data_IF_528668655489
#
_entry.id   IF_528668655489
#
_cell.length_a   1.000
_cell.length_b   1.000
_cell.length_c   1.000
_cell.angle_alpha   90.00
_cell.angle_beta   90.00
_cell.angle_gamma   90.00
#
_symmetry.space_group_name_H-M   'P 1'
#
loop_
_entity.id
_entity.type
_entity.pdbx_description
1 polymer ?
#
# COMPACT_ATOMS: atom_id res chain seq x y z
N UNK A 1 25.99 39.71 -1.74
CA UNK A 1 25.84 38.14 -0.95
C UNK A 1 24.61 37.43 -2.46
N UNK A 2 25.50 36.67 -3.45
CA UNK A 2 24.62 35.68 -3.91
C UNK A 2 23.69 34.46 -3.50
N UNK A 3 22.50 34.85 -3.71
CA UNK A 3 21.10 33.70 -2.95
C UNK A 3 21.50 32.63 -3.47
N UNK A 4 21.95 31.94 -3.07
CA UNK A 4 22.54 30.13 -3.34
C UNK A 4 21.14 29.51 -3.29
N UNK A 5 20.65 28.64 -4.88
CA UNK A 5 19.77 28.11 -4.59
C UNK A 5 19.22 27.45 -3.69
N UNK A 6 17.94 27.13 -2.67
CA UNK A 6 17.98 26.49 -1.64
C UNK A 6 17.82 24.65 -2.10
N UNK A 7 18.45 24.09 -1.33
CA UNK A 7 18.60 22.47 -1.84
C UNK A 7 16.90 22.19 -2.08
N UNK A 8 16.59 21.75 -2.96
CA UNK A 8 15.36 20.70 -3.42
C UNK A 8 15.57 19.39 -3.13
N UNK A 9 14.66 18.53 -2.15
CA UNK A 9 14.37 17.21 -1.76
C UNK A 9 12.97 16.90 -2.19
N UNK A 10 12.88 15.97 -3.16
CA UNK A 10 11.64 15.41 -4.02
C UNK A 10 11.25 14.12 -2.40
N UNK A 11 9.97 13.71 -1.75
CA UNK A 11 9.80 12.78 -1.35
C UNK A 11 8.49 12.10 -1.88
N UNK A 12 8.85 10.92 -2.56
CA UNK A 12 7.66 10.11 -3.13
C UNK A 12 7.12 8.71 -2.39
N UNK A 13 6.09 8.46 -2.19
CA UNK A 13 5.64 7.69 -1.38
C UNK A 13 4.19 6.91 -2.02
N UNK A 14 4.01 5.84 -1.73
CA UNK A 14 2.97 5.23 -1.69
C UNK A 14 1.67 5.60 -1.19
N UNK A 15 0.44 4.98 -1.94
CA UNK A 15 -1.11 5.51 -1.95
C UNK A 15 -1.88 5.01 -0.32
N UNK A 16 -1.10 4.59 0.40
CA UNK A 16 -1.13 3.67 1.86
C UNK A 16 -0.80 4.18 3.40
N UNK A 17 -0.86 3.60 3.88
CA UNK A 17 -0.46 3.98 4.90
C UNK A 17 0.92 4.24 5.44
N UNK A 18 1.76 2.85 4.89
CA UNK A 18 3.05 2.90 4.94
C UNK A 18 3.77 3.90 4.50
N UNK A 19 3.42 3.85 2.82
CA UNK A 19 4.00 5.00 2.13
C UNK A 19 3.89 6.30 2.87
N UNK A 20 3.01 6.89 3.39
CA UNK A 20 2.21 8.16 4.58
C UNK A 20 3.16 8.13 5.32
N UNK A 21 3.48 6.94 6.00
CA UNK A 21 4.06 7.05 7.62
C UNK A 21 5.70 7.29 7.38
N UNK A 22 6.33 6.44 5.94
CA UNK A 22 7.77 6.99 5.81
C UNK A 22 7.81 7.60 5.41
N UNK A 23 6.76 8.87 4.47
CA UNK A 23 7.25 9.79 3.84
C UNK A 23 7.10 11.01 5.18
N UNK A 24 6.25 10.76 5.76
CA UNK A 24 6.42 11.71 7.20
C UNK A 24 7.44 11.46 8.20
N UNK A 25 7.98 10.42 8.27
CA UNK A 25 9.53 10.22 8.89
C UNK A 25 10.71 11.07 8.42
N UNK A 26 10.54 11.09 6.90
CA UNK A 26 11.39 12.01 6.02
C UNK A 26 11.34 13.28 6.43
N UNK A 27 9.98 13.78 5.81
CA UNK A 27 9.46 15.03 6.50
C UNK A 27 10.27 15.71 7.84
N UNK A 28 9.81 14.53 8.85
CA UNK A 28 10.17 14.98 10.38
C UNK A 28 11.66 15.15 10.08
N UNK A 29 12.18 14.45 9.93
CA UNK A 29 14.03 14.25 10.18
C UNK A 29 14.29 15.75 8.87
N UNK A 30 13.99 16.11 7.88
CA UNK A 30 13.98 17.08 6.99
C UNK A 30 13.77 18.58 7.75
N UNK A 31 12.68 18.77 7.58
CA UNK A 31 11.99 20.03 8.25
C UNK A 31 12.09 20.21 9.55
N UNK A 32 11.63 19.31 10.38
CA UNK A 32 11.76 19.22 11.93
C UNK A 32 13.24 19.61 12.54
N UNK A 33 13.94 18.47 12.15
CA UNK A 33 15.44 18.90 12.45
C UNK A 33 16.49 18.72 12.24
N UNK A 34 16.38 19.08 10.56
CA UNK A 34 17.09 19.12 9.71
C UNK A 34 18.59 18.53 9.62
N UNK A 35 17.84 16.69 9.36
CA UNK A 35 19.31 16.25 9.55
C UNK A 35 19.50 15.35 8.30
N UNK A 36 18.53 14.97 7.70
CA UNK A 36 18.34 14.27 6.83
C UNK A 36 17.41 14.39 5.21
N UNK A 37 17.95 14.96 4.51
CA UNK A 37 18.77 13.64 3.54
C UNK A 37 19.92 14.48 3.30
N UNK A 38 19.37 15.84 3.80
CA UNK A 38 20.58 17.11 3.89
C UNK A 38 20.53 17.93 5.30
N UNK A 39 21.57 18.29 5.71
CA UNK A 39 22.21 19.42 6.72
C UNK A 39 21.25 20.19 6.86
N UNK A 40 20.80 20.91 7.89
CA UNK A 40 20.04 22.21 7.17
C UNK A 40 18.52 21.83 6.81
N UNK A 41 18.01 23.45 6.65
CA UNK A 41 16.73 23.99 5.83
C UNK A 41 16.88 23.33 4.63
N UNK A 42 15.99 22.79 3.68
CA UNK A 42 15.57 22.20 2.40
C UNK A 42 14.27 22.39 1.87
N UNK A 43 14.22 22.85 0.73
CA UNK A 43 12.64 23.07 0.30
C UNK A 43 12.28 21.43 -0.18
N UNK A 44 11.35 20.89 0.53
CA UNK A 44 10.82 19.57 0.46
C UNK A 44 9.34 19.57 -0.03
N UNK A 45 9.19 18.93 -1.47
CA UNK A 45 8.81 18.66 -2.63
C UNK A 45 8.16 17.32 -2.08
N UNK A 46 6.67 17.10 -1.94
CA UNK A 46 5.60 15.92 -1.72
C UNK A 46 4.80 15.37 -2.91
N UNK A 47 4.83 14.11 -3.35
CA UNK A 47 4.58 13.55 -4.78
C UNK A 47 4.19 12.04 -4.24
N UNK A 48 2.60 11.51 -3.66
CA UNK A 48 2.50 10.35 -4.22
C UNK A 48 2.74 10.09 -5.31
N UNK A 49 2.62 8.33 -5.21
CA UNK A 49 3.20 7.71 -6.29
C UNK A 49 2.88 5.89 -6.48
N UNK A 50 2.22 5.56 -6.92
CA UNK A 50 2.24 4.00 -7.31
C UNK A 50 3.52 4.08 -8.64
N UNK A 51 3.97 2.68 -9.05
CA UNK A 51 4.99 2.41 -9.75
C UNK A 51 4.85 2.34 -11.26
N UNK A 52 3.34 2.61 -11.74
CA UNK A 52 2.72 2.76 -13.27
C UNK A 52 3.30 4.46 -12.82
N UNK A 53 2.72 5.41 -11.81
CA UNK A 53 2.80 6.97 -12.33
C UNK A 53 4.11 7.24 -11.72
N UNK A 54 4.92 6.60 -11.30
CA UNK A 54 6.54 6.91 -10.72
C UNK A 54 7.23 7.88 -12.19
N UNK A 55 7.47 7.59 -13.38
CA UNK A 55 7.63 7.67 -14.41
C UNK A 55 7.00 9.49 -14.48
N UNK A 56 6.10 9.66 -14.94
CA UNK A 56 4.99 10.94 -14.57
C UNK A 56 5.51 11.78 -13.82
N UNK A 57 5.62 11.08 -12.20
CA UNK A 57 5.87 12.04 -10.90
C UNK A 57 7.74 12.62 -11.21
N UNK A 58 8.33 11.99 -11.31
CA UNK A 58 9.67 12.42 -11.56
C UNK A 58 9.93 13.13 -12.80
N UNK A 59 9.24 13.26 -13.84
CA UNK A 59 9.31 14.10 -15.11
C UNK A 59 9.39 15.62 -14.85
N UNK A 60 10.14 16.10 -15.43
CA UNK A 60 10.23 17.88 -15.55
C UNK A 60 11.10 18.58 -14.55
N UNK A 61 11.25 17.56 -13.46
CA UNK A 61 11.61 17.96 -12.28
C UNK A 61 13.45 18.29 -12.06
N UNK A 62 13.74 18.85 -11.10
CA UNK A 62 15.48 19.66 -10.92
C UNK A 62 15.74 19.82 -9.11
N UNK A 63 15.50 18.37 -8.94
CA UNK A 63 16.06 18.13 -7.21
C UNK A 63 17.52 17.92 -7.06
N UNK A 64 18.08 18.17 -5.97
CA UNK A 64 19.42 17.56 -5.18
C UNK A 64 18.90 16.19 -4.67
N UNK A 65 17.98 16.07 -4.13
CA UNK A 65 17.82 14.91 -3.46
C UNK A 65 16.81 13.88 -3.75
N UNK A 66 16.42 12.91 -4.19
CA UNK A 66 15.00 12.35 -4.43
C UNK A 66 15.02 10.70 -3.39
N UNK A 67 13.62 10.83 -2.54
CA UNK A 67 13.95 9.86 -1.80
C UNK A 67 12.36 9.13 -1.89
N UNK A 68 12.92 7.62 -2.90
CA UNK A 68 11.82 6.48 -2.41
C UNK A 68 11.31 6.03 -1.98
N UNK A 69 9.85 5.93 -1.52
CA UNK A 69 9.39 4.96 -0.30
C UNK A 69 8.48 4.53 -0.86
N UNK A 70 8.28 2.73 -0.65
CA UNK A 70 7.36 2.14 -0.32
C UNK A 70 6.77 1.78 -1.95
N UNK A 71 7.50 2.02 -2.82
CA UNK A 71 7.08 1.91 -4.54
C UNK A 71 7.43 0.90 -5.29
N UNK A 72 7.00 -0.77 -5.61
CA UNK A 72 7.84 -1.82 -5.94
C UNK A 72 8.69 -1.54 -6.96
N UNK A 73 9.87 -1.51 -7.25
CA UNK A 73 10.36 -1.85 -8.48
C UNK A 73 10.18 -2.37 -9.20
N UNK A 74 9.53 -2.23 -10.86
CA UNK A 74 9.09 -2.44 -11.90
C UNK A 74 9.92 -1.89 -13.13
N UNK A 75 8.74 -2.34 -14.58
CA UNK A 75 9.83 -1.38 -15.71
C UNK A 75 8.78 0.26 -15.59
N UNK A 76 8.03 0.17 -15.30
CA UNK A 76 7.74 1.65 -15.50
C UNK A 76 8.47 2.63 -14.30
N UNK A 77 9.16 1.99 -13.05
CA UNK A 77 9.69 2.88 -12.36
C UNK A 77 11.21 2.54 -12.46
N UNK A 78 11.71 1.60 -13.34
CA UNK A 78 13.30 1.55 -14.12
C UNK A 78 13.09 2.52 -15.36
N UNK A 79 12.03 2.79 -16.15
CA UNK A 79 12.07 4.32 -16.71
C UNK A 79 12.24 5.25 -16.38
N UNK A 80 11.30 5.51 -15.49
CA UNK A 80 11.13 7.06 -14.38
C UNK A 80 12.74 7.41 -13.75
N UNK A 81 13.44 6.23 -13.04
CA UNK A 81 14.63 6.22 -12.79
C UNK A 81 15.72 6.85 -14.00
N UNK A 82 15.68 5.74 -15.58
CA UNK A 82 16.28 6.55 -16.06
C UNK A 82 16.37 8.04 -17.08
N UNK A 83 15.37 8.29 -16.50
CA UNK A 83 14.75 9.71 -17.17
C UNK A 83 15.32 10.40 -15.87
N UNK A 84 14.85 10.59 -14.87
CA UNK A 84 15.40 10.71 -13.82
C UNK A 84 16.76 11.59 -14.01
N UNK A 85 17.98 10.45 -14.17
CA UNK A 85 19.14 10.54 -14.02
C UNK A 85 19.55 10.83 -15.48
N UNK A 86 19.07 10.57 -16.34
CA UNK A 86 19.83 11.34 -17.67
C UNK A 86 19.47 12.78 -18.16
N UNK A 87 18.61 13.53 -16.73
CA UNK A 87 18.23 14.55 -16.64
C UNK A 87 19.33 15.39 -16.76
N UNK A 88 19.20 16.62 -16.35
CA UNK A 88 20.28 17.87 -16.19
C UNK A 88 20.54 18.21 -15.10
N UNK A 89 19.67 17.61 -14.16
CA UNK A 89 19.95 17.44 -12.45
C UNK A 89 20.20 15.81 -12.05
N UNK A 90 21.52 15.85 -11.75
CA UNK A 90 21.75 14.34 -11.35
C UNK A 90 21.68 14.34 -9.84
N UNK A 91 20.04 13.78 -9.52
CA UNK A 91 19.87 14.13 -7.89
C UNK A 91 20.49 12.71 -7.11
N UNK A 92 21.28 12.69 -6.06
CA UNK A 92 21.37 11.69 -5.14
C UNK A 92 19.75 11.09 -4.62
N UNK A 93 19.95 9.56 -5.10
CA UNK A 93 18.69 8.67 -4.73
C UNK A 93 18.59 8.07 -3.30
N UNK A 94 17.93 8.25 -2.66
CA UNK A 94 17.42 6.96 -1.64
C UNK A 94 16.01 6.44 -1.78
N UNK A 95 16.15 4.84 -1.51
CA UNK A 95 15.28 4.06 -2.16
C UNK A 95 15.08 2.80 -0.71
N UNK A 96 13.76 3.37 -0.51
CA UNK A 96 13.11 2.25 0.74
C UNK A 96 12.09 1.57 -0.14
N UNK A 97 12.49 0.19 0.08
CA UNK A 97 11.21 -0.83 0.22
C UNK A 97 11.04 -2.27 0.49
N UNK A 98 9.91 -2.46 0.74
CA UNK A 98 9.80 -4.47 1.16
C UNK A 98 9.13 -4.81 0.02
N UNK A 99 8.59 -4.85 -0.83
CA UNK A 99 8.35 -5.59 -1.66
C UNK A 99 9.82 -6.16 -2.41
N UNK A 100 9.41 -7.59 -2.72
CA UNK A 100 9.74 -8.74 -3.41
C UNK A 100 11.04 -8.25 -4.87
N UNK A 101 9.91 -7.46 -5.59
CA UNK A 101 9.99 -7.31 -6.70
C UNK A 101 11.70 -6.25 -6.42
N UNK A 102 11.68 -5.84 -5.58
CA UNK A 102 12.50 -4.44 -5.42
C UNK A 102 13.89 -5.43 -4.49
N UNK A 103 13.56 -6.28 -3.70
CA UNK A 103 14.23 -7.01 -2.84
C UNK A 103 15.48 -7.77 -3.86
N UNK A 104 14.65 -8.53 -4.92
CA UNK A 104 14.90 -9.42 -5.93
C UNK A 104 16.23 -8.62 -7.04
N UNK A 105 16.40 -7.14 -7.16
CA UNK A 105 17.11 -6.70 -7.55
C UNK A 105 17.86 -5.48 -7.45
N UNK A 106 17.83 -5.62 -5.34
CA UNK A 106 19.27 -4.75 -5.49
C UNK A 106 20.08 -4.22 -5.91
N UNK A 107 21.50 -5.50 -6.15
CA UNK A 107 22.45 -5.48 -6.70
C UNK A 107 22.43 -4.34 -8.25
N UNK A 108 21.06 -4.56 -9.08
CA UNK A 108 20.79 -4.35 -10.06
C UNK A 108 21.01 -2.85 -9.60
N UNK A 109 19.70 -2.14 -8.71
CA UNK A 109 19.45 -0.81 -9.02
C UNK A 109 20.83 0.01 -8.60
N UNK A 110 21.62 -0.56 -7.45
CA UNK A 110 22.71 -0.10 -6.86
C UNK A 110 23.57 0.55 -8.11
N UNK A 111 24.09 -0.83 -8.52
CA UNK A 111 25.19 -0.46 -9.67
C UNK A 111 24.44 0.19 -11.22
N UNK A 112 23.21 0.05 -12.09
CA UNK A 112 22.61 0.33 -12.84
C UNK A 112 22.85 1.86 -12.56
N UNK A 113 22.26 2.55 -11.52
CA UNK A 113 21.41 3.92 -11.15
C UNK A 113 22.07 4.41 -9.67
N UNK A 114 23.27 3.62 -9.08
CA UNK A 114 24.11 4.33 -8.24
C UNK A 114 22.80 5.12 -7.11
N UNK A 115 21.61 3.96 -6.56
CA UNK A 115 21.03 4.34 -5.50
C UNK A 115 21.24 3.94 -4.30
N UNK A 116 20.96 4.76 -3.00
CA UNK A 116 21.36 4.08 -1.79
C UNK A 116 19.95 3.12 -1.05
N UNK A 117 20.40 1.58 -1.73
CA UNK A 117 19.21 1.10 -1.02
C UNK A 117 18.93 1.06 0.42
N UNK A 118 17.66 1.01 0.88
CA UNK A 118 17.64 0.42 2.07
C UNK A 118 16.53 -0.47 2.04
N UNK A 119 16.76 -1.68 1.93
CA UNK A 119 15.38 -3.27 1.50
C UNK A 119 15.22 -3.76 2.84
N UNK A 120 14.36 -4.65 3.10
CA UNK A 120 14.44 -5.42 3.53
C UNK A 120 12.82 -6.36 3.68
N UNK A 121 12.62 -7.20 5.02
CA UNK A 121 11.06 -7.94 5.22
C UNK A 121 10.33 -7.21 5.38
N UNK A 122 10.68 -6.41 6.09
CA UNK A 122 10.20 -5.25 7.26
C UNK A 122 9.02 -4.48 6.48
N UNK A 123 7.96 -3.81 6.92
CA UNK A 123 7.41 -2.44 6.36
C UNK A 123 8.22 -1.08 6.11
N UNK A 124 8.12 -0.65 4.73
CA UNK A 124 8.89 0.87 4.30
C UNK A 124 9.37 1.65 5.61
N UNK A 125 8.19 1.62 6.76
CA UNK A 125 7.80 2.62 8.03
C UNK A 125 9.03 2.20 8.94
N UNK A 126 9.21 0.57 9.00
CA UNK A 126 10.03 0.44 10.01
C UNK A 126 11.34 0.40 9.82
N UNK A 127 11.94 0.19 8.17
CA UNK A 127 13.27 0.10 7.72
C UNK A 127 13.53 1.82 7.85
N UNK A 128 12.10 2.89 7.36
CA UNK A 128 13.14 4.58 7.45
C UNK A 128 13.27 5.05 9.07
N UNK A 129 12.37 4.15 9.87
CA UNK A 129 12.47 4.27 11.21
C UNK A 129 13.96 3.99 11.60
N UNK A 130 14.25 2.96 11.47
CA UNK A 130 15.69 1.74 11.65
C UNK A 130 16.71 2.84 11.18
N UNK A 131 16.70 3.03 10.40
CA UNK A 131 17.73 3.89 9.53
C UNK A 131 17.69 5.54 10.32
N UNK A 132 16.29 5.81 10.12
CA UNK A 132 16.43 7.15 11.54
C UNK A 132 17.27 7.46 12.43
N UNK A 133 16.78 6.13 12.79
CA UNK A 133 17.35 6.02 14.32
C UNK A 133 18.86 5.73 14.68
N UNK A 134 19.29 5.25 13.15
CA UNK A 134 20.77 4.81 13.54
C UNK A 134 21.75 5.80 13.25
N UNK A 135 20.76 7.30 12.57
CA UNK A 135 21.92 8.20 12.41
C UNK A 135 21.38 9.01 13.63
N UNK A 136 20.93 8.86 14.80
CA UNK A 136 20.80 9.31 15.99
C UNK A 136 19.26 10.36 15.73
N UNK A 137 18.46 10.17 14.79
CA UNK A 137 17.06 10.67 14.53
C UNK A 137 15.95 10.22 16.13
N UNK A 138 15.49 11.15 16.67
CA UNK A 138 14.22 10.32 17.67
C UNK A 138 13.15 10.73 17.05
N UNK A 139 12.20 9.92 17.18
CA UNK A 139 11.11 10.03 16.60
C UNK A 139 10.13 10.86 17.37
N UNK A 140 8.89 11.68 16.98
CA UNK A 140 7.75 11.67 17.73
C UNK A 140 7.03 10.61 18.52
N UNK A 141 6.32 10.51 19.68
CA UNK A 141 5.29 9.83 19.92
C UNK A 141 4.32 9.41 18.74
N UNK A 142 4.20 10.32 18.73
CA UNK A 142 2.81 10.29 17.27
C UNK A 142 3.73 8.77 15.80
N UNK A 143 4.52 9.31 15.09
CA UNK A 143 5.25 8.84 14.56
C UNK A 143 5.49 6.96 14.66
N UNK A 144 6.26 6.68 16.48
CA UNK A 144 6.35 5.78 16.16
C UNK A 144 5.18 4.69 16.76
N UNK A 145 4.53 5.06 17.31
CA UNK A 145 2.86 4.59 17.13
C UNK A 145 2.07 4.23 15.53
N UNK A 146 2.17 5.46 14.80
CA UNK A 146 2.28 4.84 13.74
C UNK A 146 2.92 4.01 13.14
N UNK A 147 3.87 3.70 13.26
CA UNK A 147 5.05 3.15 12.46
C UNK A 147 4.94 1.35 13.00
N UNK A 148 4.15 1.23 14.41
CA UNK A 148 3.63 0.62 14.92
C UNK A 148 2.03 -0.18 14.12
N UNK A 149 1.84 0.82 14.68
CA UNK A 149 0.34 0.80 13.90
C UNK A 149 0.26 0.10 12.04
N UNK A 150 1.17 0.25 11.41
CA UNK A 150 1.56 -0.46 10.11
C UNK A 150 2.08 -1.76 10.12
N UNK A 151 2.86 -1.66 10.73
CA UNK A 151 3.82 -3.10 10.84
C UNK A 151 2.64 -4.41 11.36
N UNK A 152 1.65 -3.68 12.47
CA UNK A 152 0.43 -4.81 12.43
C UNK A 152 -0.49 -4.88 11.19
N UNK A 153 -0.77 -3.81 10.97
CA UNK A 153 -1.68 -3.75 9.28
C UNK A 153 -0.77 -4.94 8.42
N UNK A 154 -0.06 -4.80 8.32
CA UNK A 154 1.20 -5.34 6.63
C UNK A 154 1.46 -6.54 7.20
N UNK A 155 0.67 -7.40 8.18
CA UNK A 155 0.84 -8.64 8.49
C UNK A 155 1.77 -9.02 9.32
N UNK A 156 2.31 -7.96 10.11
CA UNK A 156 3.75 -8.49 10.73
C UNK A 156 3.42 -9.48 12.21
N UNK A 157 2.58 -10.26 12.28
CA UNK A 157 2.65 -11.22 13.15
C UNK A 157 3.54 -12.13 13.21
N UNK A 158 4.58 -12.24 14.31
CA UNK A 158 5.68 -13.39 14.88
C UNK A 158 6.53 -12.53 15.33
N UNK A 159 7.39 -11.46 15.26
CA UNK A 159 8.57 -11.04 15.72
C UNK A 159 8.57 -9.74 16.03
N UNK A 160 8.71 -8.54 15.01
CA UNK A 160 8.50 -7.17 15.02
C UNK A 160 7.79 -6.48 15.87
N UNK A 161 6.33 -7.08 15.83
CA UNK A 161 5.51 -6.98 16.51
C UNK A 161 5.54 -6.88 18.37
N UNK A 162 6.58 -7.71 18.80
CA UNK A 162 6.29 -8.27 20.08
C UNK A 162 7.73 -7.01 21.08
N UNK A 163 8.41 -6.21 20.25
CA UNK A 163 9.98 -6.16 21.07
C UNK A 163 9.48 -4.30 21.52
N UNK A 164 8.62 -3.80 21.35
CA UNK A 164 8.31 -2.43 21.68
C UNK A 164 6.39 -2.60 21.63
N UNK A 165 5.93 -1.83 22.94
CA UNK A 165 4.39 -1.59 23.17
C UNK A 165 3.53 -1.62 22.21
N UNK A 166 2.87 -2.40 22.03
CA UNK A 166 1.67 -2.66 20.90
C UNK A 166 0.83 -0.99 20.84
N UNK A 167 0.53 -1.11 19.59
CA UNK A 167 0.19 0.67 19.12
C UNK A 167 -1.66 0.28 19.86
N UNK A 168 -1.65 1.34 19.77
CA UNK A 168 -3.37 1.44 20.53
C UNK A 168 -4.08 1.26 19.68
N UNK A 169 -5.34 0.26 20.08
CA UNK A 169 -6.28 -0.05 18.99
C UNK A 169 -7.23 0.88 18.00
N UNK A 170 -6.95 2.49 18.81
CA UNK A 170 -7.09 3.66 18.15
C UNK A 170 -6.14 4.32 16.72
N UNK A 171 -4.80 4.07 17.14
CA UNK A 171 -3.83 4.24 16.24
C UNK A 171 -4.42 3.46 15.04
N UNK A 172 -4.13 2.03 15.46
CA UNK A 172 -4.39 0.92 14.12
C UNK A 172 -5.60 1.26 13.19
N UNK A 173 -6.98 1.75 13.90
CA UNK A 173 -7.95 2.31 12.99
C UNK A 173 -7.56 3.71 12.54
N UNK A 174 -6.78 4.57 12.74
CA UNK A 174 -6.16 5.51 12.26
C UNK A 174 -5.47 5.34 10.76
N UNK A 175 -4.43 4.45 10.83
CA UNK A 175 -3.41 4.13 10.24
C UNK A 175 -4.66 3.50 8.79
N UNK A 176 -5.19 2.56 9.37
CA UNK A 176 -6.21 1.74 8.74
C UNK A 176 -7.11 2.75 7.42
N UNK A 177 -7.79 4.06 8.19
CA UNK A 177 -8.50 4.80 8.00
C UNK A 177 -7.52 5.57 6.62
N UNK A 178 -5.96 6.12 6.86
CA UNK A 178 -5.57 7.03 6.33
C UNK A 178 -5.76 5.92 4.81
N UNK A 179 -5.10 4.80 4.77
CA UNK A 179 -5.00 3.74 3.79
C UNK A 179 -6.10 3.92 2.94
N UNK A 180 -7.58 3.43 3.60
CA UNK A 180 -8.39 3.48 3.10
C UNK A 180 -9.19 4.66 1.96
N UNK A 181 -8.86 6.08 2.89
CA UNK A 181 -9.60 7.16 2.52
C UNK A 181 -8.21 7.49 1.39
N UNK A 182 -7.14 8.13 1.35
CA UNK A 182 -6.34 7.97 0.42
C UNK A 182 -6.54 7.20 -1.25
N UNK A 183 -6.75 5.60 -1.15
CA UNK A 183 -6.66 4.70 -1.76
C UNK A 183 -8.47 5.01 -2.47
N UNK A 184 -9.47 5.39 -2.28
CA UNK A 184 -10.55 5.93 -2.05
C UNK A 184 -10.36 7.11 -3.13
N UNK A 185 -9.74 8.15 -2.90
CA UNK A 185 -10.18 9.61 -3.68
C UNK A 185 -9.01 9.98 -4.99
N UNK A 186 -7.72 8.74 -4.61
CA UNK A 186 -6.11 9.04 -4.96
C UNK A 186 -6.12 10.51 -5.25
N UNK A 187 -6.20 11.39 -4.03
CA UNK A 187 -6.09 12.87 -3.96
C UNK A 187 -5.04 13.60 -3.10
N UNK A 188 -3.93 13.60 -4.76
CA UNK A 188 -2.58 14.01 -3.61
C UNK A 188 -2.78 15.26 -2.77
N UNK A 189 -3.31 16.25 -2.38
CA UNK A 189 -3.69 17.01 -1.86
C UNK A 189 -3.94 16.28 -0.03
N UNK A 190 -4.93 15.70 0.08
CA UNK A 190 -5.39 14.84 0.65
C UNK A 190 -4.27 14.12 1.28
N UNK A 191 -3.07 13.29 0.61
CA UNK A 191 -2.00 12.48 1.17
C UNK A 191 -1.04 13.75 1.60
N UNK A 192 -0.83 14.41 0.74
CA UNK A 192 0.31 15.36 1.74
C UNK A 192 -0.49 16.09 3.06
N UNK A 193 -1.43 16.25 3.41
CA UNK A 193 -2.17 16.69 4.34
C UNK A 193 -1.84 15.44 5.45
N UNK A 194 -2.14 14.35 5.15
CA UNK A 194 -1.79 13.12 6.22
C UNK A 194 -0.25 12.72 6.47
N UNK A 195 -0.01 12.95 5.54
CA UNK A 195 1.86 13.25 5.55
C UNK A 195 2.07 14.52 6.97
N UNK A 196 1.57 15.72 6.36
CA UNK A 196 1.95 16.89 7.44
C UNK A 196 1.27 16.67 8.56
N UNK A 197 0.46 16.31 8.72
CA UNK A 197 -0.06 15.66 10.35
C UNK A 197 0.09 14.52 11.12
N UNK A 198 1.09 13.97 10.14
CA UNK A 198 1.84 12.49 10.82
C UNK A 198 3.50 13.52 11.30
N UNK A 199 3.86 13.99 10.60
CA UNK A 199 5.36 14.34 10.80
C UNK A 199 5.26 15.70 11.56
N UNK A 200 3.72 15.98 12.13
CA UNK A 200 3.92 17.38 13.16
C UNK A 200 4.29 16.83 14.36
N UNK A 201 5.02 17.98 15.42
CA UNK A 201 5.05 18.08 16.92
C UNK A 201 4.11 18.06 17.46
N UNK A 202 3.29 18.91 17.16
CA UNK A 202 2.09 19.23 17.89
C UNK A 202 1.40 17.91 18.26
N UNK A 203 1.06 18.21 20.13
CA UNK A 203 -0.10 17.23 20.47
C UNK A 203 -0.87 16.57 19.47
N UNK A 204 -2.14 15.43 19.59
CA UNK A 204 -2.75 15.20 18.60
C UNK A 204 -4.07 16.11 18.85
N UNK A 205 -4.43 16.73 20.16
CA UNK A 205 -5.52 17.82 20.23
C UNK A 205 -5.23 19.22 19.65
N UNK A 206 -3.84 19.50 19.39
CA UNK A 206 -3.25 20.61 18.96
C UNK A 206 -2.94 21.09 17.47
N UNK A 207 -2.92 19.66 16.93
CA UNK A 207 -1.99 19.40 15.68
C UNK A 207 -3.34 20.51 14.43
N UNK A 208 -3.10 21.60 14.33
CA UNK A 208 -4.08 22.50 13.57
C UNK A 208 -3.79 21.98 12.31
N UNK A 209 -4.92 21.00 12.08
CA UNK A 209 -5.51 20.89 10.28
C UNK A 209 -7.20 21.07 10.65
N UNK A 210 -7.43 22.28 10.86
CA UNK A 210 -7.43 23.49 10.58
C UNK A 210 -8.57 23.90 9.45
N UNK A 211 -9.62 24.20 10.01
CA UNK A 211 -10.89 24.52 9.63
C UNK A 211 -11.72 23.92 9.32
N UNK A 212 -12.97 22.72 9.68
CA UNK A 212 -13.57 21.81 9.28
C UNK A 212 -13.07 20.68 9.40
N UNK A 213 -13.55 19.45 9.61
CA UNK A 213 -13.89 18.06 10.13
C UNK A 213 -12.09 17.85 9.72
N UNK A 214 -11.81 17.09 11.60
CA UNK A 214 -10.25 16.88 11.65
C UNK A 214 -10.45 15.72 10.75
N UNK A 215 -9.33 15.91 9.62
CA UNK A 215 -9.38 14.45 8.59
C UNK A 215 -8.46 13.20 9.02
N UNK A 216 -8.65 13.21 10.76
CA UNK A 216 -8.76 12.34 11.26
C UNK A 216 -9.97 11.34 11.36
N UNK A 217 -10.84 12.02 11.94
CA UNK A 217 -12.27 12.26 12.38
C UNK A 217 -13.07 12.07 10.88
N UNK A 218 -12.99 12.28 9.54
CA UNK A 218 -13.18 12.34 8.93
C UNK A 218 -12.50 11.02 7.73
N UNK A 219 -11.61 10.45 7.90
CA UNK A 219 -11.13 9.09 7.57
C UNK A 219 -11.88 8.35 8.00
N UNK A 220 -11.98 8.13 9.63
CA UNK A 220 -12.66 7.35 10.12
C UNK A 220 -13.90 7.61 10.03
N UNK A 221 -14.36 8.49 9.46
CA UNK A 221 -15.82 8.39 9.09
C UNK A 221 -16.24 7.89 8.32
N UNK A 222 -15.34 8.11 6.75
CA UNK A 222 -15.23 7.46 5.29
C UNK A 222 -15.42 5.58 5.53
N UNK A 223 -14.18 5.77 6.50
CA UNK A 223 -13.88 4.05 6.70
C UNK A 223 -15.46 3.22 7.61
N UNK A 224 -16.04 3.88 8.58
CA UNK A 224 -17.13 3.41 8.94
C UNK A 224 -18.32 3.04 7.88
N UNK A 225 -18.64 4.70 7.09
CA UNK A 225 -19.54 4.25 6.04
C UNK A 225 -19.26 3.10 4.97
N UNK A 226 -18.17 3.04 4.63
CA UNK A 226 -17.24 1.95 3.51
C UNK A 226 -17.69 0.47 4.05
N UNK A 227 -17.01 0.77 5.58
CA UNK A 227 -17.51 -0.52 6.07
C UNK A 227 -19.00 -1.08 6.17
N UNK A 228 -19.70 -0.08 6.91
CA UNK A 228 -21.17 -0.35 6.75
C UNK A 228 -21.71 -0.75 5.30
N UNK A 229 -21.12 -0.28 4.21
CA UNK A 229 -21.97 -0.67 2.75
C UNK A 229 -21.23 -1.76 2.75
N UNK A 230 -20.19 -1.98 3.23
CA UNK A 230 -19.56 -3.32 2.23
C UNK A 230 -20.06 -4.78 3.44
N UNK A 231 -20.51 -3.92 4.66
CA UNK A 231 -21.60 -5.10 5.25
C UNK A 231 -22.44 -5.41 4.51
N UNK A 232 -23.62 -4.68 4.80
CA UNK A 232 -24.73 -4.54 4.01
C UNK A 232 -24.49 -5.67 2.28
N UNK A 233 -24.02 -4.89 1.61
CA UNK A 233 -23.47 -5.65 0.15
C UNK A 233 -22.81 -7.11 0.38
N UNK A 234 -22.15 -7.49 1.18
CA UNK A 234 -21.82 -8.85 1.82
C UNK A 234 -22.96 -9.85 2.03
N UNK A 235 -24.20 -9.20 2.88
CA UNK A 235 -25.15 -10.19 3.05
C UNK A 235 -26.27 -9.93 2.32
N UNK A 236 -26.15 -9.13 1.03
CA UNK A 236 -26.99 -9.47 -0.05
C UNK A 236 -26.25 -10.75 -0.93
N UNK A 237 -24.91 -10.30 -1.54
CA UNK A 237 -24.24 -11.56 -2.29
C UNK A 237 -24.46 -13.05 -1.88
N UNK A 238 -24.10 -12.58 -0.03
CA UNK A 238 -23.87 -14.04 0.75
C UNK A 238 -25.14 -14.91 0.38
N UNK A 239 -26.08 -14.06 0.05
CA UNK A 239 -27.49 -15.25 0.32
C UNK A 239 -27.30 -15.73 -1.52
N UNK A 240 -26.54 -14.72 -2.29
CA UNK A 240 -26.36 -15.46 -3.64
C UNK A 240 -25.41 -16.49 -4.38
N UNK A 241 -25.09 -16.80 -3.28
CA UNK A 241 -23.42 -17.90 -3.23
C UNK A 241 -23.71 -18.85 -3.48
N UNK A 242 -23.43 -19.23 -4.92
CA UNK A 242 -23.25 -20.92 -5.24
C UNK A 242 -22.35 -21.27 -4.55
N UNK A 243 -22.38 -22.65 -4.38
CA UNK A 243 -21.65 -23.39 -3.78
C UNK A 243 -20.73 -24.30 -4.82
N UNK A 244 -19.90 -24.01 -5.27
CA UNK A 244 -18.89 -25.10 -5.76
C UNK A 244 -17.59 -25.71 -5.39
N UNK A 245 -18.02 -27.21 -5.72
CA UNK A 245 -17.02 -27.84 -4.65
C UNK A 245 -16.80 -26.96 -2.99
N UNK A 246 -16.00 -27.17 -2.24
CA UNK A 246 -16.07 -26.62 -1.08
C UNK A 246 -15.85 -24.88 -1.46
N UNK A 247 -16.02 -24.10 -2.54
CA UNK A 247 -15.85 -22.90 -2.69
C UNK A 247 -17.27 -22.40 -2.83
N UNK A 248 -17.79 -21.12 -2.19
CA UNK A 248 -18.87 -20.14 -2.05
C UNK A 248 -17.99 -19.07 -3.28
N UNK A 249 -18.44 -19.23 -4.53
CA UNK A 249 -18.84 -18.85 -5.81
C UNK A 249 -19.75 -17.35 -5.74
N UNK A 250 -19.46 -15.85 -5.86
CA UNK A 250 -20.15 -14.99 -5.86
C UNK A 250 -19.79 -13.98 -6.86
N UNK A 251 -20.42 -13.84 -8.07
CA UNK A 251 -20.39 -12.91 -9.19
C UNK A 251 -20.95 -11.75 -9.04
N UNK A 252 -19.92 -11.09 -8.24
CA UNK A 252 -20.49 -9.13 -7.93
C UNK A 252 -20.00 -8.64 -9.18
N UNK A 253 -19.82 -8.94 -10.44
CA UNK A 253 -19.41 -7.90 -11.69
C UNK A 253 -21.31 -7.25 -11.91
N UNK A 254 -20.61 -5.66 -12.05
CA UNK A 254 -22.12 -4.93 -11.88
C UNK A 254 -22.87 -4.68 -10.55
N UNK A 255 -22.27 -5.05 -9.80
CA UNK A 255 -22.89 -5.02 -8.07
C UNK A 255 -21.50 -4.03 -7.33
N UNK A 256 -20.76 -4.45 -7.91
CA UNK A 256 -19.20 -3.79 -7.11
C UNK A 256 -18.29 -3.66 -8.16
N UNK A 257 -17.87 -2.44 -7.96
CA UNK A 257 -16.90 -1.92 -8.93
C UNK A 257 -15.84 -0.46 -8.06
N UNK A 258 -16.23 -0.26 -7.14
CA UNK A 258 -14.99 0.34 -6.35
C UNK A 258 -14.15 -0.38 -5.37
N UNK A 259 -13.43 0.24 -5.14
CA UNK A 259 -12.20 -0.28 -4.33
C UNK A 259 -12.65 -1.32 -2.86
N UNK A 260 -11.65 -1.70 -2.57
CA UNK A 260 -12.74 -2.69 -1.24
C UNK A 260 -13.03 -4.24 -0.96
N UNK A 261 -12.80 -4.83 -2.55
CA UNK A 261 -13.43 -5.64 -2.92
C UNK A 261 -12.53 -7.07 -2.38
N UNK A 262 -11.33 -7.01 -1.69
CA UNK A 262 -11.20 -8.07 -0.79
C UNK A 262 -11.61 -7.93 0.45
N UNK A 263 -11.57 -6.95 1.01
CA UNK A 263 -12.54 -6.78 2.10
C UNK A 263 -14.11 -7.27 2.00
N UNK A 264 -14.68 -6.72 0.77
CA UNK A 264 -15.82 -7.53 0.43
C UNK A 264 -15.94 -8.79 0.64
N UNK A 265 -14.89 -9.94 -0.12
CA UNK A 265 -14.40 -11.11 0.03
C UNK A 265 -14.50 -11.72 1.26
N UNK A 266 -13.40 -10.94 2.21
CA UNK A 266 -13.32 -11.23 3.69
C UNK A 266 -14.95 -11.06 4.14
N UNK A 267 -15.60 -10.22 3.61
CA UNK A 267 -17.02 -10.08 4.96
C UNK A 267 -17.97 -11.33 4.41
N UNK A 268 -17.70 -11.39 3.16
CA UNK A 268 -18.69 -12.74 3.15
C UNK A 268 -18.08 -13.87 3.43
N UNK A 269 -16.65 -14.14 3.36
CA UNK A 269 -16.15 -15.34 4.08
C UNK A 269 -16.56 -15.15 5.30
N UNK A 270 -16.86 -13.72 6.02
CA UNK A 270 -16.94 -14.28 7.35
C UNK A 270 -18.82 -15.00 8.16
N UNK A 271 -19.52 -14.28 6.76
CA UNK A 271 -20.93 -14.69 6.79
C UNK A 271 -21.01 -15.89 6.38
N UNK A 272 -20.61 -16.98 5.06
CA UNK A 272 -20.24 -18.52 4.75
C UNK A 272 -19.66 -18.78 5.55
N UNK A 273 -18.72 -19.04 6.07
CA UNK A 273 -17.83 -19.70 6.90
C UNK A 273 -17.13 -20.77 6.15
N UNK A 274 -16.88 -20.59 4.47
CA UNK A 274 -15.91 -21.43 3.75
C UNK A 274 -15.75 -20.27 2.81
N UNK A 275 -14.59 -21.34 2.31
CA UNK A 275 -13.99 -20.41 1.62
C UNK A 275 -14.68 -19.86 0.10
N UNK A 276 -14.61 -18.37 0.10
CA UNK A 276 -15.43 -17.79 -1.03
C UNK A 276 -14.48 -17.33 -2.00
N UNK A 277 -14.89 -17.42 -3.17
CA UNK A 277 -14.37 -16.78 -4.45
C UNK A 277 -15.22 -15.86 -5.23
N UNK A 278 -14.84 -14.66 -4.92
CA UNK A 278 -15.43 -13.23 -5.54
C UNK A 278 -15.01 -13.24 -7.02
N UNK A 279 -15.75 -13.06 -7.71
CA UNK A 279 -15.50 -12.20 -9.29
C UNK A 279 -16.07 -10.60 -9.05
N UNK A 280 -14.78 -9.66 -9.54
CA UNK A 280 -15.28 -8.26 -9.82
C UNK A 280 -15.07 -8.10 -10.90
N UNK A 281 -15.50 -6.37 -11.36
CA UNK A 281 -15.23 -6.04 -12.73
C UNK A 281 -14.57 -4.75 -12.05
N UNK A 282 -13.33 -4.90 -12.43
CA UNK A 282 -12.62 -3.07 -11.99
C UNK A 282 -12.62 -2.03 -13.09
N UNK A 283 -12.22 -1.17 -12.68
CA UNK A 283 -13.26 0.26 -13.68
C UNK A 283 -12.60 0.11 -14.80
N UNK A 284 -11.07 -0.33 -15.50
CA UNK A 284 -10.50 -0.86 -16.70
C UNK A 284 -11.43 -2.03 -17.52
N UNK A 285 -12.45 -2.45 -17.15
CA UNK A 285 -13.45 -3.64 -17.50
C UNK A 285 -12.27 -5.00 -17.09
N UNK A 286 -11.44 -5.07 -16.63
CA UNK A 286 -11.09 -6.45 -16.08
C UNK A 286 -11.44 -7.21 -15.11
N UNK A 287 -12.05 -8.51 -15.64
CA UNK A 287 -12.25 -9.08 -14.44
C UNK A 287 -11.49 -9.60 -13.49
N UNK A 288 -11.42 -9.41 -12.22
CA UNK A 288 -10.49 -10.02 -11.16
C UNK A 288 -11.50 -11.24 -10.48
N UNK A 289 -10.85 -12.23 -10.39
CA UNK A 289 -11.19 -13.30 -9.01
C UNK A 289 -10.82 -13.24 -7.80
N UNK A 290 -11.20 -12.82 -6.57
CA UNK A 290 -11.06 -12.69 -5.29
C UNK A 290 -10.90 -13.62 -4.65
N UNK A 291 -10.08 -14.54 -4.03
CA UNK A 291 -10.36 -15.86 -3.14
C UNK A 291 -9.91 -15.64 -1.53
N UNK A 292 -10.99 -15.60 -0.60
CA UNK A 292 -10.39 -15.81 0.51
C UNK A 292 -11.07 -17.11 1.18
N UNK A 293 -9.78 -17.53 2.08
CA UNK A 293 -9.59 -18.62 2.27
C UNK A 293 -9.27 -19.02 3.67
N UNK A 294 -9.21 -20.15 4.82
CA UNK A 294 -8.33 -20.55 5.89
C UNK A 294 -7.04 -21.21 5.61
N UNK A 295 -6.04 -21.02 6.18
CA UNK A 295 -5.09 -22.33 6.06
C UNK A 295 -4.32 -22.33 4.68
N UNK A 296 -3.93 -21.27 3.75
CA UNK A 296 -3.23 -21.28 2.56
C UNK A 296 -4.05 -21.49 1.73
N UNK A 297 -5.63 -21.90 1.48
CA UNK A 297 -6.51 -22.05 0.72
C UNK A 297 -6.52 -21.21 -0.32
N UNK A 298 -6.64 -20.08 -0.38
CA UNK A 298 -6.70 -18.89 -1.12
C UNK A 298 -5.59 -18.72 -2.18
N UNK A 299 -4.45 -18.74 -1.97
CA UNK A 299 -3.48 -18.69 -2.76
C UNK A 299 -2.83 -20.07 -3.63
N UNK A 300 -3.57 -21.13 -2.75
CA UNK A 300 -2.95 -22.40 -3.06
C UNK A 300 -4.13 -22.96 -4.64
N UNK A 301 -5.56 -22.40 -4.31
CA UNK A 301 -6.68 -21.95 -5.23
C UNK A 301 -6.49 -21.34 -6.68
N UNK A 302 -5.77 -20.10 -6.46
CA UNK A 302 -5.24 -18.82 -7.22
C UNK A 302 -4.55 -19.68 -7.99
N UNK A 303 -2.90 -20.23 -7.52
CA UNK A 303 -2.34 -20.61 -8.38
C UNK A 303 -2.55 -22.24 -8.98
N UNK A 304 -3.26 -22.84 -8.46
CA UNK A 304 -3.73 -24.07 -9.23
C UNK A 304 -4.89 -23.15 -10.98
N UNK A 305 -5.65 -22.61 -10.86
CA UNK A 305 -6.77 -21.83 -11.59
C UNK A 305 -5.40 -21.34 -12.82
N UNK A 306 -4.17 -20.76 -11.88
CA UNK A 306 -2.91 -19.96 -12.97
C UNK A 306 -2.78 -21.34 -13.80
N UNK A 307 -2.58 -22.08 -13.28
CA UNK A 307 -1.88 -23.44 -13.86
C UNK A 307 -2.76 -24.16 -15.00
N UNK A 308 -4.21 -24.26 -14.57
CA UNK A 308 -5.38 -24.53 -15.51
C UNK A 308 -5.40 -23.07 -16.63
N UNK A 309 -4.83 -22.07 -16.57
CA UNK A 309 -4.70 -21.22 -17.51
C UNK A 309 -6.02 -20.07 -17.87
N UNK A 310 -6.88 -20.37 -16.64
CA UNK A 310 -8.11 -19.67 -16.10
C UNK A 310 -8.00 -18.55 -15.81
N UNK A 311 -6.84 -17.82 -14.76
CA UNK A 311 -6.20 -16.95 -14.88
C UNK A 311 -5.04 -16.58 -14.94
N UNK A 312 -4.56 -15.11 -15.50
CA UNK A 312 -3.68 -14.79 -15.77
C UNK A 312 -2.53 -14.29 -15.59
N UNK A 313 -2.74 -13.99 -14.14
CA UNK A 313 -1.23 -13.57 -12.69
C UNK A 313 -1.98 -13.95 -11.70
N UNK A 314 -1.48 -13.96 -10.81
CA UNK A 314 -1.86 -14.66 -9.17
C UNK A 314 -0.92 -13.08 -8.51
N UNK A 315 -1.70 -12.83 -7.31
CA UNK A 315 -1.19 -11.82 -6.28
C UNK A 315 -1.73 -12.24 -4.85
N UNK A 316 -1.44 -11.80 -3.88
CA UNK A 316 -1.95 -11.90 -2.88
C UNK A 316 -1.19 -12.49 -1.53
N UNK A 317 -1.54 -13.27 -0.54
CA UNK A 317 -1.18 -14.07 0.36
C UNK A 317 -1.89 -15.34 0.67
N UNK A 318 -1.36 -15.73 1.74
CA UNK A 318 -1.66 -17.25 1.99
C UNK A 318 -3.52 -17.22 2.04
N UNK A 319 -3.77 -16.33 3.08
CA UNK A 319 -5.65 -16.27 3.02
C UNK A 319 -6.47 -15.53 2.30
N UNK A 320 -5.86 -14.89 1.33
CA UNK A 320 -6.45 -14.31 0.75
C UNK A 320 -5.51 -13.94 -0.82
N UNK A 321 -6.36 -14.20 -1.73
CA UNK A 321 -5.50 -14.18 -2.87
C UNK A 321 -6.49 -13.47 -4.83
N UNK A 322 -5.84 -13.40 -5.76
CA UNK A 322 -6.46 -12.82 -6.26
C UNK A 322 -5.67 -12.86 -7.77
N UNK A 323 -6.12 -13.10 -8.91
CA UNK A 323 -5.75 -13.37 -10.27
C UNK A 323 -6.66 -12.65 -11.16
N UNK A 324 -6.32 -11.94 -12.67
CA UNK A 324 -7.19 -11.80 -13.36
C UNK A 324 -7.79 -13.02 -14.16
N UNK A 325 -8.68 -12.82 -14.43
CA UNK A 325 -9.41 -13.89 -15.01
C UNK A 325 -9.13 -13.83 -16.79
N UNK A 326 -8.52 -14.72 -17.29
CA UNK A 326 -8.36 -14.64 -18.58
C UNK A 326 -9.25 -14.29 -19.58
N UNK A 327 -9.30 -13.21 -20.95
CA UNK A 327 -10.24 -12.83 -21.74
C UNK A 327 -10.53 -14.42 -22.49
N UNK A 328 -12.39 -14.38 -22.48
CA UNK A 328 -12.92 -14.95 -22.82
C UNK A 328 -13.19 -16.29 -22.26
N UNK A 329 -12.96 -16.81 -20.89
CA UNK A 329 -13.57 -17.56 -19.96
C UNK A 329 -14.82 -17.01 -19.15
N UNK A 330 -15.43 -18.08 -19.69
CA UNK A 330 -16.96 -18.43 -19.38
C UNK A 330 -17.37 -18.33 -17.75
N UNK A 331 -18.27 -18.39 -17.13
CA UNK A 331 -18.88 -18.60 -15.84
C UNK A 331 -18.83 -19.74 -15.50
N UNK A 332 -19.31 -20.51 -16.34
CA UNK A 332 -19.35 -21.90 -16.56
C UNK A 332 -18.14 -22.81 -16.52
N UNK A 333 -17.02 -21.72 -17.18
CA UNK A 333 -15.77 -22.88 -17.15
C UNK A 333 -15.03 -22.14 -15.94
N UNK A 334 -14.91 -21.15 -15.12
CA UNK A 334 -14.62 -20.74 -13.98
C UNK A 334 -15.09 -21.95 -13.18
N UNK A 335 -16.59 -21.75 -12.94
CA UNK A 335 -17.54 -22.58 -12.08
C UNK A 335 -16.46 -24.08 -12.07
N UNK A 336 -16.42 -24.80 -13.20
CA UNK A 336 -15.90 -25.82 -13.65
C UNK A 336 -14.21 -25.75 -13.18
N UNK A 337 -13.93 -24.93 -13.16
CA UNK A 337 -12.35 -24.92 -12.82
C UNK A 337 -12.48 -24.45 -11.50
N UNK A 338 -13.03 -24.17 -10.61
CA UNK A 338 -12.73 -23.67 -9.18
C UNK A 338 -13.14 -25.31 -8.83
N UNK A 339 -14.31 -25.70 -9.03
CA UNK A 339 -14.41 -27.33 -8.71
C UNK A 339 -13.57 -27.97 -8.55
N UNK A 340 -13.15 -28.15 -9.63
CA UNK A 340 -11.30 -29.07 -10.02
C UNK A 340 -10.29 -28.50 -9.18
N UNK A 341 -9.92 -27.21 -9.17
CA UNK A 341 -9.13 -27.43 -8.32
C UNK A 341 -9.31 -27.15 -6.83
N UNK A 342 -10.84 -27.26 -6.32
CA UNK A 342 -11.12 -27.27 -5.21
C UNK A 342 -11.32 -29.07 -5.01
N UNK A 343 -11.52 -29.71 -5.20
CA UNK A 343 -11.04 -31.24 -5.13
C UNK A 343 -9.86 -31.46 -4.70
N UNK A 344 -8.50 -31.27 -5.54
CA UNK A 344 -7.27 -31.31 -5.69
C UNK A 344 -6.71 -30.87 -4.32
N UNK A 345 -7.35 -29.79 -3.71
CA UNK A 345 -6.79 -29.20 -2.35
C UNK A 345 -7.50 -29.81 -1.09
N UNK A 346 -8.36 -31.00 -0.82
CA UNK A 346 -8.92 -31.70 0.08
C UNK A 346 -7.89 -32.80 0.07
#
# INVERSE_FOLDING_TARGET
MQQGSATKVLIIGDWDADGVVASAEIVYAQEVLGVFPVKGKAKVELRPAGPRTFSSVVSNGCWDYVIILDIPFTQDVEIGLEALLKGSCKPKVYYFDHHKSTLDKVSYLEERFNVETFVGLSPTSSLVKAFLESIGVRLTPRLKELVASVAVLEGGSGWLARRDRSPSEGMIKVAASISKNINQNKDPDLWRRYVRWASSILPFDQSPIGQGEDIVTHGLQVSRESDAEIKDVARELAMEARTVGFVKFVDARGKWNKSGASALASSIYKITKMTTALLVTKEDGSSILIVRGSQGNAIKLVERLYTMGVVEDVGGHENIASGRLKAGVSIKELEDALRRASLELK
#
